data_IF_048780667878
#
_entry.id   IF_048780667878
#
_cell.length_a   1.000
_cell.length_b   1.000
_cell.length_c   1.000
_cell.angle_alpha   90.00
_cell.angle_beta   90.00
_cell.angle_gamma   90.00
#
_symmetry.space_group_name_H-M   'P 1'
#
loop_
_entity.id
_entity.type
_entity.pdbx_description
1 polymer ?
#
# COMPACT_ATOMS: atom_id res chain seq x y z
N UNK A 1 2.80 -10.31 -4.75
CA UNK A 1 3.42 -9.19 -3.29
C UNK A 1 3.98 -8.10 -3.73
N UNK A 2 5.35 -8.47 -4.55
CA UNK A 2 6.14 -7.86 -5.34
C UNK A 2 5.46 -7.31 -6.60
N UNK A 3 4.66 -8.41 -7.17
CA UNK A 3 3.21 -8.03 -8.55
C UNK A 3 2.75 -6.87 -8.04
N UNK A 4 1.92 -6.00 -6.89
CA UNK A 4 1.63 -4.95 -6.61
C UNK A 4 2.81 -3.80 -6.66
N UNK A 5 4.13 -3.74 -7.08
CA UNK A 5 4.80 -2.21 -7.20
C UNK A 5 4.85 -2.17 -8.34
N UNK A 6 4.18 -1.55 -9.08
CA UNK A 6 4.28 -0.67 -10.56
C UNK A 6 3.76 -1.17 -11.58
N UNK A 7 3.49 -2.33 -11.31
CA UNK A 7 3.33 -3.52 -12.66
C UNK A 7 1.67 -3.25 -12.79
N UNK A 8 0.88 -2.16 -12.35
CA UNK A 8 -0.34 -2.31 -12.88
C UNK A 8 -1.14 -2.24 -11.86
N UNK A 9 -1.04 -2.21 -10.80
CA UNK A 9 -1.92 -2.60 -9.46
C UNK A 9 -2.73 -0.69 -9.40
N UNK A 10 -3.82 -1.16 -9.25
CA UNK A 10 -4.78 0.09 -8.96
C UNK A 10 -4.63 0.72 -8.06
N UNK A 11 -4.21 2.20 -7.86
CA UNK A 11 -3.69 3.05 -6.72
C UNK A 11 -2.41 3.69 -7.07
N UNK A 12 -1.76 3.81 -5.41
CA UNK A 12 -0.66 4.27 -5.15
C UNK A 12 0.28 3.04 -5.27
N UNK A 13 1.87 3.32 -6.49
CA UNK A 13 2.69 2.20 -7.00
C UNK A 13 3.62 2.01 -4.75
N UNK A 14 3.27 2.10 -4.25
CA UNK A 14 3.73 1.97 -2.91
C UNK A 14 3.04 2.03 -1.79
N UNK A 15 3.41 1.77 -0.30
CA UNK A 15 2.99 2.27 0.65
C UNK A 15 3.63 3.49 1.66
N UNK A 16 5.02 4.00 1.30
CA UNK A 16 5.53 4.88 1.64
C UNK A 16 6.07 6.05 0.61
N UNK A 17 5.75 7.15 0.33
CA UNK A 17 6.61 7.99 0.16
C UNK A 17 7.47 9.14 0.95
N UNK A 18 8.86 8.82 0.62
CA UNK A 18 10.13 9.43 0.68
C UNK A 18 10.31 11.10 -0.65
N UNK A 19 9.93 12.12 0.34
CA UNK A 19 10.57 12.93 -1.05
C UNK A 19 12.14 13.34 0.23
N UNK A 20 13.40 13.12 -0.98
CA UNK A 20 14.76 13.50 -0.52
C UNK A 20 15.70 13.43 -1.12
N UNK A 21 16.48 14.78 -0.88
CA UNK A 21 17.48 15.38 -1.69
C UNK A 21 18.69 14.81 -2.46
N UNK A 22 18.92 13.57 -2.54
CA UNK A 22 19.73 12.29 -2.71
C UNK A 22 19.57 12.46 -4.00
N UNK A 23 20.80 12.20 -4.39
CA UNK A 23 21.30 11.80 -6.05
C UNK A 23 20.38 10.88 -6.77
N UNK A 24 20.15 9.67 -5.57
CA UNK A 24 18.60 8.07 -6.14
C UNK A 24 17.57 8.35 -5.27
N UNK A 25 16.78 8.97 -5.73
CA UNK A 25 15.12 9.31 -5.24
C UNK A 25 14.26 8.41 -5.96
N UNK A 26 13.78 7.30 -5.31
CA UNK A 26 12.56 6.60 -6.20
C UNK A 26 11.54 7.19 -5.96
N UNK A 27 11.14 7.95 -4.49
CA UNK A 27 10.29 8.37 -4.03
C UNK A 27 9.07 7.50 -3.34
N UNK A 28 8.28 6.54 -4.03
CA UNK A 28 7.32 5.35 -3.69
C UNK A 28 8.46 4.39 -3.43
N UNK A 29 8.35 3.31 -2.21
CA UNK A 29 8.25 2.62 -1.73
C UNK A 29 7.40 1.73 -1.03
N UNK A 30 7.98 0.16 -1.34
CA UNK A 30 7.01 -0.75 -0.60
C UNK A 30 8.18 -1.67 0.45
N UNK A 31 7.63 -0.35 2.02
CA UNK A 31 8.52 -1.13 3.40
C UNK A 31 7.19 -1.71 3.81
N UNK A 32 5.96 -2.13 3.68
CA UNK A 32 4.89 -3.17 4.22
C UNK A 32 4.68 -4.34 3.53
N UNK A 33 4.60 -5.08 4.47
CA UNK A 33 4.47 -6.47 3.68
C UNK A 33 3.17 -7.17 4.63
N UNK A 34 2.33 -8.12 3.78
CA UNK A 34 2.05 -9.34 5.14
C UNK A 34 2.38 -10.64 4.64
N UNK A 35 3.18 -11.05 5.47
CA UNK A 35 3.36 -12.74 5.56
C UNK A 35 2.39 -13.25 5.80
N UNK A 36 1.96 -14.75 5.02
CA UNK A 36 1.22 -15.54 5.59
C UNK A 36 1.59 -17.02 5.44
N UNK A 37 0.96 -17.58 6.62
CA UNK A 37 1.10 -19.36 6.79
C UNK A 37 0.71 -20.01 5.52
N UNK A 38 1.79 -21.53 4.87
CA UNK A 38 1.73 -21.60 4.02
C UNK A 38 -0.27 -22.47 4.62
N UNK A 39 -0.50 -22.98 5.54
CA UNK A 39 -1.78 -23.48 5.83
C UNK A 39 -2.78 -22.41 5.80
N UNK A 40 -2.72 -21.17 5.48
CA UNK A 40 -3.47 -20.27 5.01
C UNK A 40 -4.10 -20.05 3.98
N UNK A 41 -3.03 -20.36 2.79
CA UNK A 41 -3.22 -20.36 1.39
C UNK A 41 -4.62 -20.04 0.65
N UNK A 42 -5.23 -21.46 1.40
CA UNK A 42 -6.95 -21.77 0.46
C UNK A 42 -7.42 -20.64 1.11
N UNK A 43 -7.38 -19.67 2.44
CA UNK A 43 -8.28 -18.74 2.21
C UNK A 43 -7.96 -17.36 2.09
N UNK A 44 -6.80 -17.37 1.73
CA UNK A 44 -6.07 -16.45 1.20
C UNK A 44 -6.84 -16.19 -0.07
N UNK A 45 -7.08 -14.49 -0.04
CA UNK A 45 -7.75 -13.43 -1.39
C UNK A 45 -6.81 -12.98 -2.21
N UNK A 46 -5.80 -12.88 -2.77
CA UNK A 46 -5.01 -12.35 -3.73
C UNK A 46 -5.42 -11.12 -4.51
N UNK A 47 -6.97 -11.19 -5.12
CA UNK A 47 -7.29 -10.35 -5.70
C UNK A 47 -8.20 -9.17 -4.38
N UNK A 48 -8.24 -9.26 -3.75
CA UNK A 48 -8.73 -8.49 -2.47
C UNK A 48 -7.23 -8.08 -2.16
N UNK A 49 -6.41 -8.49 -1.93
CA UNK A 49 -4.53 -7.39 -1.65
C UNK A 49 -4.60 -6.07 -2.54
N UNK A 50 -4.85 -4.97 -1.27
CA UNK A 50 -4.44 -4.05 -2.17
C UNK A 50 -3.61 -2.78 -0.97
N UNK A 51 -3.43 -1.67 -1.57
CA UNK A 51 -3.16 -0.52 -1.42
C UNK A 51 -3.99 0.62 -0.80
N UNK A 52 -4.38 0.34 0.40
CA UNK A 52 -5.78 1.64 0.40
C UNK A 52 -5.13 2.98 0.47
N UNK A 53 -6.22 3.69 -0.07
CA UNK A 53 -6.20 5.57 -0.70
C UNK A 53 -6.97 5.70 0.28
N UNK A 54 -8.32 5.23 0.40
CA UNK A 54 -9.54 5.93 1.33
C UNK A 54 -9.54 5.15 2.09
N UNK A 55 -10.74 5.35 2.68
CA UNK A 55 -11.57 4.29 4.41
C UNK A 55 -12.76 4.07 3.44
N UNK A 56 -13.06 4.91 2.43
CA UNK A 56 -14.34 4.61 1.69
C UNK A 56 -15.50 5.43 1.62
N UNK A 57 -14.84 6.82 3.06
CA UNK A 57 -15.51 8.19 3.39
C UNK A 57 -14.56 9.53 3.02
N UNK A 58 -13.50 8.86 2.96
CA UNK A 58 -12.33 10.19 3.04
C UNK A 58 -11.04 9.73 2.39
N UNK A 59 -10.54 10.89 1.44
CA UNK A 59 -9.47 10.26 0.80
C UNK A 59 -7.94 9.77 2.15
N UNK A 60 -7.12 9.37 1.92
CA UNK A 60 -5.89 8.63 3.19
C UNK A 60 -4.77 9.61 2.91
N UNK A 61 -5.09 10.30 1.01
CA UNK A 61 -4.18 11.18 0.33
C UNK A 61 -4.62 12.33 0.92
N UNK A 62 -3.44 12.98 0.37
CA UNK A 62 -3.42 14.76 0.70
C UNK A 62 -3.59 15.04 -1.14
N UNK A 63 -4.06 16.40 -1.37
CA UNK A 63 -4.46 16.81 -2.63
C UNK A 63 -3.70 16.32 -4.04
N UNK A 64 -2.03 16.33 -3.34
CA UNK A 64 -1.45 16.29 -4.02
C UNK A 64 -0.78 14.80 -4.25
N UNK A 65 -1.67 13.74 -3.80
CA UNK A 65 -1.98 12.49 -4.15
C UNK A 65 -0.84 11.57 -3.10
N UNK A 66 -0.30 12.35 -2.33
CA UNK A 66 0.83 11.60 -0.75
C UNK A 66 -0.10 11.41 -0.15
N UNK A 67 0.73 10.35 0.92
CA UNK A 67 0.08 10.04 2.30
C UNK A 67 -0.32 11.04 3.02
N UNK A 68 -1.41 11.58 3.39
CA UNK A 68 -2.00 12.41 4.44
C UNK A 68 -1.07 12.38 5.94
N UNK A 69 0.29 12.69 6.17
CA UNK A 69 0.41 12.19 7.61
C UNK A 69 -0.33 13.20 8.63
N UNK A 70 -0.89 14.69 8.38
CA UNK A 70 -1.20 15.01 9.15
C UNK A 70 -2.94 14.84 9.74
N UNK A 71 -3.44 13.81 8.69
CA UNK A 71 -4.90 13.55 9.24
C UNK A 71 -4.65 12.00 9.49
N UNK A 72 -3.42 11.27 8.99
CA UNK A 72 -3.62 9.43 8.84
C UNK A 72 -2.23 8.96 9.62
N UNK A 73 -0.95 8.88 8.28
CA UNK A 73 0.15 8.57 8.60
C UNK A 73 0.97 8.64 7.29
N UNK A 74 2.26 8.90 7.32
CA UNK A 74 3.35 8.69 6.45
C UNK A 74 3.16 7.34 5.31
N UNK A 75 2.72 6.38 6.08
CA UNK A 75 2.33 5.14 5.40
C UNK A 75 0.99 4.91 5.03
N UNK A 76 0.67 4.39 3.64
CA UNK A 76 -0.75 3.56 3.24
C UNK A 76 -1.05 2.25 3.76
N UNK A 77 -2.05 1.65 4.56
CA UNK A 77 -2.24 0.62 4.83
C UNK A 77 -2.44 -0.79 3.68
N UNK A 78 -1.71 -1.56 4.06
CA UNK A 78 -2.36 -2.79 2.91
C UNK A 78 -2.83 -3.76 3.86
N UNK A 79 -4.38 -3.82 2.49
CA UNK A 79 -5.82 -3.89 3.11
C UNK A 79 -5.55 -5.65 2.47
N UNK A 80 -6.31 -6.57 3.27
CA UNK A 80 -6.26 -8.01 2.56
C UNK A 80 -7.16 -8.76 3.46
N UNK A 81 -8.01 -10.22 2.82
CA UNK A 81 -8.74 -10.61 3.10
C UNK A 81 -8.02 -11.97 3.31
N UNK A 82 -8.35 -12.83 4.39
CA UNK A 82 -8.41 -14.54 4.43
C UNK A 82 -10.71 -15.05 4.62
N UNK A 83 -10.70 -15.93 4.25
CA UNK A 83 -12.12 -16.50 3.88
C UNK A 83 -11.72 -17.96 4.61
N UNK A 84 -11.92 -17.25 6.49
CA UNK A 84 -11.59 -18.38 7.41
C UNK A 84 -13.38 -19.22 7.17
#
# INVERSE_FOLDING_TARGET
MWSRFGDGSPGPPGTYYRDGGEHITFFWNMYDQVLIRPDLLDAFRPEELEILHADGASSLLTQGGLPDRGRASDHLPVLFRLSL
#
